data_IF_487994115535
#
_entry.id   IF_487994115535
#
_cell.length_a   1.000
_cell.length_b   1.000
_cell.length_c   1.000
_cell.angle_alpha   90.00
_cell.angle_beta   90.00
_cell.angle_gamma   90.00
#
_symmetry.space_group_name_H-M   'P 1'
#
loop_
_entity.id
_entity.type
_entity.pdbx_description
1 polymer ?
#
# COMPACT_ATOMS: atom_id res chain seq x y z
N UNK A 1 13.95 15.49 38.18
CA UNK A 1 13.67 14.23 38.53
C UNK A 1 12.65 13.13 37.15
N UNK A 2 13.50 12.73 36.14
CA UNK A 2 13.10 11.84 35.63
C UNK A 2 12.47 10.55 36.36
N UNK A 3 11.05 10.09 36.03
CA UNK A 3 10.59 8.88 36.92
C UNK A 3 11.00 8.19 36.07
N UNK A 4 12.43 6.85 36.39
CA UNK A 4 12.41 6.07 35.34
C UNK A 4 11.24 4.74 35.96
N UNK A 5 10.39 4.90 34.90
CA UNK A 5 9.29 3.65 34.88
C UNK A 5 9.88 2.40 34.60
N UNK A 6 9.99 1.39 36.25
CA UNK A 6 10.37 0.31 36.40
C UNK A 6 8.87 -0.56 35.65
N UNK A 7 9.48 -1.31 34.04
CA UNK A 7 8.39 -2.05 33.97
C UNK A 7 8.19 -3.35 35.10
N UNK A 8 7.49 -3.49 35.62
CA UNK A 8 7.28 -4.72 36.55
C UNK A 8 7.12 -6.16 36.02
N UNK A 9 6.90 -6.04 34.41
CA UNK A 9 7.04 -7.37 33.72
C UNK A 9 8.37 -7.78 32.83
N UNK A 10 8.97 -9.01 33.34
CA UNK A 10 10.20 -9.41 32.99
C UNK A 10 10.22 -9.72 31.76
N UNK A 11 10.11 -9.28 30.94
CA UNK A 11 10.71 -9.28 29.40
C UNK A 11 10.72 -10.82 28.72
N UNK A 12 10.75 -11.65 27.33
CA UNK A 12 10.86 -12.46 27.45
C UNK A 12 12.71 -13.19 27.93
N UNK A 13 12.11 -14.56 28.67
CA UNK A 13 13.49 -14.90 29.18
C UNK A 13 13.45 -16.40 28.74
N UNK A 14 14.69 -17.44 28.60
CA UNK A 14 14.51 -19.12 28.53
C UNK A 14 13.70 -19.58 29.46
N UNK A 15 13.31 -18.58 31.32
CA UNK A 15 12.74 -19.59 32.04
C UNK A 15 11.17 -19.35 31.52
N UNK A 16 10.82 -18.45 30.73
CA UNK A 16 9.02 -18.32 30.77
C UNK A 16 8.98 -18.32 29.17
N UNK A 17 9.85 -19.05 28.44
CA UNK A 17 9.61 -19.01 26.99
C UNK A 17 10.36 -19.64 26.51
N UNK A 18 10.05 -20.73 25.40
CA UNK A 18 10.59 -22.23 25.19
C UNK A 18 11.45 -22.23 24.06
N UNK A 19 10.45 -21.60 22.84
CA UNK A 19 11.08 -21.52 21.57
C UNK A 19 11.82 -20.62 21.24
N UNK A 20 13.01 -21.04 21.03
CA UNK A 20 14.52 -19.63 20.68
C UNK A 20 15.22 -20.05 19.62
N UNK A 21 15.71 -19.49 18.73
CA UNK A 21 16.69 -19.53 17.75
C UNK A 21 17.88 -19.05 18.03
N UNK A 22 18.91 -19.97 18.46
CA UNK A 22 20.40 -19.98 19.24
C UNK A 22 21.23 -19.86 17.75
N UNK A 23 22.50 -19.11 18.21
CA UNK A 23 23.57 -19.12 17.11
C UNK A 23 23.58 -20.54 15.75
N UNK A 24 23.23 -21.61 16.76
CA UNK A 24 23.27 -22.95 15.75
C UNK A 24 22.46 -23.30 14.74
N UNK A 25 21.22 -22.28 14.63
CA UNK A 25 19.92 -22.03 13.98
C UNK A 25 19.67 -20.87 13.32
N UNK A 26 20.58 -19.88 13.87
CA UNK A 26 19.96 -18.06 13.18
C UNK A 26 20.40 -18.18 11.57
N UNK A 27 21.42 -19.00 11.00
CA UNK A 27 21.59 -19.40 9.25
C UNK A 27 20.65 -19.82 8.32
N UNK A 28 19.67 -20.54 9.30
CA UNK A 28 18.08 -21.27 8.55
C UNK A 28 17.03 -20.92 8.28
N UNK A 29 16.83 -19.10 9.05
CA UNK A 29 15.81 -18.62 8.90
C UNK A 29 16.33 -17.57 7.99
N UNK A 30 14.89 -17.13 7.23
CA UNK A 30 14.73 -17.09 5.81
C UNK A 30 14.18 -15.81 5.80
N UNK A 31 14.29 -14.28 4.95
CA UNK A 31 13.17 -13.51 4.83
C UNK A 31 12.30 -13.85 3.58
N UNK A 32 11.12 -13.41 3.30
CA UNK A 32 9.92 -13.59 2.39
C UNK A 32 10.33 -12.51 1.37
N UNK A 33 11.32 -12.34 0.82
CA UNK A 33 11.37 -11.57 -0.51
C UNK A 33 10.48 -11.15 -1.57
N UNK A 34 10.08 -9.76 -1.46
CA UNK A 34 8.69 -9.40 -1.84
C UNK A 34 7.58 -9.25 -1.44
N UNK A 35 7.67 -9.84 -0.09
CA UNK A 35 6.30 -9.61 0.44
C UNK A 35 6.63 -9.00 2.07
N UNK A 36 7.48 -9.53 2.68
CA UNK A 36 7.80 -8.63 3.63
C UNK A 36 8.02 -7.11 3.41
N UNK A 37 8.27 -5.83 3.73
CA UNK A 37 8.37 -4.88 3.87
C UNK A 37 9.99 -4.93 3.74
N UNK A 38 10.64 -3.59 3.05
CA UNK A 38 12.23 -3.65 2.90
C UNK A 38 12.72 -3.28 4.94
N UNK A 39 13.52 -3.71 5.05
CA UNK A 39 14.38 -3.50 6.43
C UNK A 39 14.45 -2.14 6.54
N UNK A 40 14.63 -1.11 6.97
CA UNK A 40 14.83 -0.24 7.72
C UNK A 40 15.74 0.15 8.53
N UNK A 41 16.82 0.48 8.48
CA UNK A 41 17.96 0.50 9.26
C UNK A 41 17.95 1.55 10.70
N UNK A 42 17.50 2.36 10.37
CA UNK A 42 16.62 3.60 11.33
C UNK A 42 16.09 2.61 12.73
N UNK A 43 15.15 2.05 11.97
CA UNK A 43 14.24 1.12 13.14
C UNK A 43 14.73 0.35 13.72
N UNK A 44 15.77 -0.51 13.06
CA UNK A 44 16.69 -1.57 13.63
C UNK A 44 17.55 -1.23 15.16
N UNK A 45 18.15 -0.06 14.62
CA UNK A 45 18.70 1.01 15.58
C UNK A 45 17.97 1.21 16.04
N UNK A 46 17.01 2.21 16.48
CA UNK A 46 16.10 1.94 17.76
C UNK A 46 15.91 1.29 18.24
N UNK A 47 15.30 -0.23 17.67
CA UNK A 47 14.30 -1.49 18.28
C UNK A 47 15.55 -2.23 19.07
N UNK A 48 17.21 -1.87 18.80
CA UNK A 48 17.96 -2.53 19.62
C UNK A 48 18.58 -1.56 20.69
N UNK A 49 18.15 -0.24 20.67
CA UNK A 49 18.29 0.62 22.50
C UNK A 49 17.37 0.30 22.86
N UNK A 50 16.14 0.14 22.63
CA UNK A 50 15.04 -0.19 23.18
C UNK A 50 15.23 -1.59 24.05
N UNK A 51 15.65 -2.81 23.50
CA UNK A 51 15.79 -4.21 23.91
C UNK A 51 17.04 -3.95 24.78
N UNK A 52 17.75 -3.08 24.90
CA UNK A 52 18.95 -3.25 25.61
C UNK A 52 18.42 -2.69 26.97
N UNK A 53 17.30 -1.50 27.06
CA UNK A 53 16.80 -0.87 28.34
C UNK A 53 15.74 -2.03 28.82
N UNK A 54 14.59 -2.66 28.19
CA UNK A 54 13.25 -3.38 28.48
C UNK A 54 13.23 -4.76 28.62
N UNK A 55 14.62 -5.19 27.49
CA UNK A 55 14.09 -6.47 27.03
C UNK A 55 13.68 -6.78 26.19
N UNK A 56 13.59 -8.13 26.14
CA UNK A 56 12.69 -8.80 24.90
C UNK A 56 11.18 -8.77 25.81
N UNK A 57 10.26 -8.37 24.74
CA UNK A 57 9.16 -8.39 25.24
C UNK A 57 8.09 -9.31 24.46
N UNK A 58 8.24 -9.35 22.73
CA UNK A 58 7.69 -10.06 21.96
C UNK A 58 8.56 -11.15 21.43
N UNK A 59 8.02 -12.38 20.90
CA UNK A 59 8.43 -13.20 20.10
C UNK A 59 8.78 -12.58 18.56
N UNK A 60 9.28 -12.92 17.74
CA UNK A 60 9.45 -12.73 16.34
C UNK A 60 7.89 -13.92 15.82
N UNK A 61 7.49 -13.84 14.55
CA UNK A 61 6.63 -14.99 14.29
C UNK A 61 7.14 -15.68 13.25
N UNK A 62 7.43 -16.84 12.85
CA UNK A 62 7.95 -17.70 11.87
C UNK A 62 7.11 -19.01 11.04
N UNK A 63 7.19 -19.21 10.16
CA UNK A 63 6.32 -20.23 9.28
C UNK A 63 7.14 -21.40 8.78
N UNK A 64 7.47 -22.75 8.80
CA UNK A 64 8.12 -23.41 7.89
C UNK A 64 6.96 -23.58 6.49
N UNK A 65 7.94 -22.97 5.29
CA UNK A 65 7.35 -23.01 3.62
C UNK A 65 7.67 -23.54 3.01
N UNK A 66 7.29 -24.29 2.16
CA UNK A 66 8.26 -25.07 1.43
C UNK A 66 7.27 -25.02 0.12
N UNK A 67 6.29 -24.12 -0.32
CA UNK A 67 5.93 -24.09 -1.59
C UNK A 67 6.31 -22.35 -2.27
N UNK A 68 7.06 -21.45 -1.56
CA UNK A 68 7.79 -20.51 -1.90
C UNK A 68 9.27 -20.78 -2.34
N UNK A 69 9.90 -20.68 -3.61
CA UNK A 69 11.35 -20.53 -4.24
C UNK A 69 11.75 -21.72 -4.23
N UNK A 70 11.18 -23.26 -3.86
CA UNK A 70 11.62 -24.20 -3.98
C UNK A 70 12.76 -24.74 -2.60
N UNK A 71 12.75 -24.12 -1.84
CA UNK A 71 13.46 -24.25 -0.73
C UNK A 71 12.73 -24.39 0.72
N UNK A 72 12.79 -25.53 1.42
CA UNK A 72 11.65 -25.59 2.71
C UNK A 72 12.58 -25.13 3.49
N UNK A 73 12.41 -24.49 4.17
CA UNK A 73 12.42 -23.37 5.55
C UNK A 73 11.82 -22.67 6.55
N UNK A 74 12.34 -22.19 7.44
CA UNK A 74 11.85 -20.97 8.40
C UNK A 74 11.69 -19.54 7.84
N UNK A 75 10.63 -19.28 7.46
CA UNK A 75 10.79 -17.66 6.63
C UNK A 75 10.29 -16.60 8.17
N UNK A 76 10.66 -15.75 8.62
CA UNK A 76 9.89 -14.55 8.75
C UNK A 76 8.71 -13.86 8.57
N UNK A 77 7.23 -14.14 9.00
CA UNK A 77 6.58 -13.43 8.97
C UNK A 77 6.15 -12.21 9.66
N UNK A 78 6.28 -11.99 10.52
CA UNK A 78 6.44 -10.70 11.07
C UNK A 78 7.82 -10.57 12.02
N UNK A 79 7.92 -9.38 12.49
CA UNK A 79 8.99 -9.29 13.25
C UNK A 79 10.71 -8.72 12.60
N UNK A 80 10.77 -9.01 11.49
CA UNK A 80 11.97 -8.75 11.12
C UNK A 80 12.99 -7.73 11.46
N UNK A 81 12.32 -6.41 12.01
CA UNK A 81 13.12 -5.56 12.24
C UNK A 81 13.67 -5.84 13.52
N UNK A 82 12.59 -6.69 14.59
CA UNK A 82 13.24 -7.14 15.59
C UNK A 82 14.26 -8.53 15.56
N UNK A 83 13.92 -9.10 14.38
CA UNK A 83 15.23 -9.98 14.04
C UNK A 83 16.78 -9.45 14.38
N UNK A 84 16.52 -8.79 13.19
CA UNK A 84 17.66 -7.84 13.13
C UNK A 84 18.68 -7.27 14.15
N UNK A 85 17.50 -6.61 14.92
CA UNK A 85 17.97 -6.09 16.25
C UNK A 85 18.68 -6.98 17.36
N UNK A 86 17.66 -8.21 17.28
CA UNK A 86 18.61 -8.94 18.07
C UNK A 86 19.93 -9.52 17.85
N UNK A 87 20.17 -9.98 16.19
CA UNK A 87 20.93 -10.10 15.58
C UNK A 87 22.24 -9.53 15.91
N UNK A 88 22.00 -8.15 16.01
CA UNK A 88 22.91 -7.38 15.68
C UNK A 88 23.41 -6.92 17.39
N UNK A 89 22.54 -7.40 18.11
CA UNK A 89 22.62 -7.80 19.82
C UNK A 89 23.42 -8.98 19.89
N UNK A 90 23.57 -9.88 19.26
CA UNK A 90 24.28 -11.27 19.49
C UNK A 90 23.22 -12.07 20.25
N UNK A 91 21.93 -11.55 20.56
CA UNK A 91 21.32 -12.45 21.31
C UNK A 91 20.37 -13.66 20.73
N UNK A 92 20.10 -14.39 21.40
CA UNK A 92 19.22 -15.38 20.79
C UNK A 92 17.56 -14.63 20.79
N UNK A 93 16.86 -15.27 19.98
CA UNK A 93 15.77 -14.75 19.39
C UNK A 93 14.04 -15.52 19.66
N UNK A 94 13.47 -15.25 20.82
CA UNK A 94 12.31 -15.94 20.73
C UNK A 94 11.01 -15.45 19.12
N UNK A 95 10.65 -16.87 19.22
CA UNK A 95 9.76 -17.13 17.85
C UNK A 95 8.20 -18.08 18.37
N UNK A 96 7.62 -17.48 17.68
CA UNK A 96 6.30 -18.81 17.71
C UNK A 96 6.12 -19.44 16.27
N UNK A 97 5.39 -20.05 16.07
CA UNK A 97 5.27 -20.83 14.59
C UNK A 97 4.08 -20.71 14.28
N UNK A 98 3.77 -20.05 13.28
CA UNK A 98 2.26 -20.10 12.51
C UNK A 98 2.40 -20.88 11.45
N UNK A 99 0.93 -22.09 11.35
CA UNK A 99 1.03 -22.86 10.36
C UNK A 99 0.38 -21.73 8.79
N UNK A 100 1.01 -21.83 7.77
CA UNK A 100 0.68 -21.52 6.77
C UNK A 100 0.18 -22.73 5.63
N UNK A 101 -1.08 -22.56 4.75
CA UNK A 101 -1.64 -23.28 3.46
C UNK A 101 -0.70 -23.66 2.99
N UNK A 102 -0.65 -21.91 1.63
CA UNK A 102 -0.06 -21.77 0.62
C UNK A 102 0.17 -20.11 0.99
N UNK A 103 0.42 -19.74 -0.24
CA UNK A 103 0.28 -17.91 -0.81
C UNK A 103 -0.18 -17.42 -0.15
N UNK A 104 -1.59 -17.46 -0.70
CA UNK A 104 -2.49 -16.38 -0.33
C UNK A 104 -2.86 -16.52 0.90
N UNK A 105 -2.61 -17.46 2.18
CA UNK A 105 -2.81 -17.69 3.73
C UNK A 105 -1.57 -16.71 4.16
N UNK A 106 -0.53 -17.17 3.07
CA UNK A 106 0.37 -16.30 3.84
C UNK A 106 0.35 -15.24 3.84
N UNK A 107 -0.13 -14.40 2.85
CA UNK A 107 -0.26 -12.75 2.54
C UNK A 107 -1.10 -12.66 3.43
N UNK A 108 -2.62 -12.96 3.80
CA UNK A 108 -3.60 -12.96 4.53
C UNK A 108 -3.19 -12.58 5.94
N UNK A 109 -2.43 -13.61 6.02
CA UNK A 109 -1.77 -13.95 7.59
C UNK A 109 -0.59 -12.46 7.87
N UNK A 110 -0.15 -12.40 7.11
CA UNK A 110 1.56 -11.02 7.45
C UNK A 110 -0.06 -9.91 7.61
N UNK A 111 -1.00 -9.72 6.65
CA UNK A 111 -1.40 -8.66 6.55
C UNK A 111 -2.17 -8.26 7.83
N UNK A 112 -2.74 -9.11 8.45
CA UNK A 112 -3.60 -9.32 9.91
C UNK A 112 -2.41 -9.27 11.04
N UNK A 113 -1.19 -9.57 10.89
CA UNK A 113 -0.44 -9.55 12.25
C UNK A 113 0.52 -8.38 11.81
N UNK A 114 -0.05 -7.56 10.56
CA UNK A 114 0.83 -5.91 10.62
C UNK A 114 -0.51 -5.01 10.96
N UNK A 115 -1.52 -5.45 10.98
CA UNK A 115 -2.64 -4.29 11.46
C UNK A 115 -2.86 -4.17 12.98
N UNK A 116 -2.09 -4.85 13.60
CA UNK A 116 -2.26 -4.42 15.11
C UNK A 116 -1.19 -3.77 15.51
N UNK A 117 0.35 -3.66 15.00
CA UNK A 117 1.67 -2.64 14.94
C UNK A 117 1.78 -1.79 14.37
N UNK A 118 2.47 -1.40 12.95
CA UNK A 118 2.35 -0.32 12.26
C UNK A 118 1.50 -0.29 10.86
N UNK A 119 0.38 0.12 10.58
CA UNK A 119 -0.63 0.39 9.77
C UNK A 119 -0.05 -0.33 8.74
N UNK A 120 -0.50 -1.11 7.58
CA UNK A 120 -0.22 -1.43 6.03
C UNK A 120 0.11 -0.03 5.57
N UNK A 121 0.40 0.72 5.01
CA UNK A 121 0.25 1.92 3.59
C UNK A 121 -0.39 0.99 2.69
N UNK A 122 -1.05 1.82 1.75
CA UNK A 122 -2.10 0.88 0.88
C UNK A 122 -0.78 0.30 -0.47
N UNK A 123 0.57 0.91 -0.39
CA UNK A 123 1.59 0.25 -1.29
C UNK A 123 2.22 -1.04 -0.65
N UNK A 124 2.05 -1.15 0.58
CA UNK A 124 2.87 -2.90 1.41
C UNK A 124 1.16 -3.64 0.65
N UNK A 125 -0.02 -3.21 1.08
CA UNK A 125 -0.66 -4.45 0.44
C UNK A 125 -0.86 -4.79 -1.16
N UNK A 126 -0.37 -3.60 -1.75
CA UNK A 126 -0.30 -3.78 -3.28
C UNK A 126 1.32 -4.83 -3.87
N UNK A 127 2.10 -4.89 -3.07
CA UNK A 127 3.98 -5.04 -3.11
C UNK A 127 3.25 -7.04 -3.07
N UNK A 128 2.66 -6.78 -1.62
CA UNK A 128 2.35 -8.39 -1.09
C UNK A 128 1.07 -9.02 -2.02
N UNK A 129 0.49 -8.34 -2.45
CA UNK A 129 -0.58 -8.99 -3.66
C UNK A 129 0.00 -9.06 -4.82
N UNK A 130 1.04 -8.64 -5.37
CA UNK A 130 1.81 -8.53 -6.54
C UNK A 130 2.58 -9.54 -6.74
N UNK A 131 2.55 -10.43 -5.39
CA UNK A 131 3.25 -12.09 -5.90
C UNK A 131 2.26 -13.07 -5.74
N UNK A 132 1.05 -12.46 -6.07
CA UNK A 132 -0.16 -13.54 -6.57
C UNK A 132 -1.01 -13.48 -7.73
N UNK A 133 -1.32 -12.19 -7.67
CA UNK A 133 -2.38 -11.25 -9.08
C UNK A 133 -1.42 -10.28 -9.73
N UNK A 134 -2.02 -10.75 -10.99
CA UNK A 134 -1.11 -9.92 -11.87
C UNK A 134 -1.49 -8.62 -12.01
N UNK A 135 -2.96 -8.08 -11.52
CA UNK A 135 -3.63 -7.14 -11.71
C UNK A 135 -2.88 -5.97 -10.73
N UNK A 136 -2.09 -6.73 -9.70
CA UNK A 136 -1.58 -6.13 -8.52
C UNK A 136 -0.29 -5.39 -9.08
N UNK A 137 0.82 -6.32 -9.90
CA UNK A 137 1.54 -5.77 -10.61
C UNK A 137 1.35 -4.78 -11.62
N UNK A 138 0.39 -5.21 -12.49
CA UNK A 138 -0.05 -3.82 -13.21
C UNK A 138 -0.55 -2.63 -12.25
N UNK A 139 -1.20 -2.80 -11.13
CA UNK A 139 -1.61 -1.65 -10.71
C UNK A 139 -0.07 -0.62 -10.29
N UNK A 140 0.91 -1.28 -9.75
CA UNK A 140 2.00 -0.94 -9.30
C UNK A 140 2.77 -0.34 -10.32
N UNK A 141 3.03 -0.88 -11.73
CA UNK A 141 3.39 -0.14 -12.55
C UNK A 141 2.69 1.02 -13.40
N UNK A 142 1.41 0.90 -13.34
CA UNK A 142 0.35 2.13 -13.30
C UNK A 142 0.52 3.31 -12.74
N UNK A 143 1.12 3.40 -11.12
CA UNK A 143 1.42 4.14 -10.16
C UNK A 143 2.75 4.79 -10.54
N UNK A 144 3.46 4.16 -11.16
CA UNK A 144 5.20 4.37 -11.40
C UNK A 144 5.03 5.59 -12.24
N UNK A 145 4.07 4.94 -13.72
CA UNK A 145 3.91 6.02 -14.93
C UNK A 145 2.91 7.15 -14.61
N UNK A 146 1.95 6.83 -13.86
CA UNK A 146 1.21 8.24 -13.94
C UNK A 146 0.92 9.03 -12.49
N UNK A 147 1.37 10.82 -12.53
CA UNK A 147 1.48 11.19 -11.56
C UNK A 147 -0.15 11.20 -10.84
N UNK A 148 -1.05 9.89 -10.54
CA UNK A 148 -2.05 10.69 -10.01
C UNK A 148 -2.35 9.92 -8.50
N UNK A 149 -3.11 10.63 -8.42
CA UNK A 149 -3.52 9.24 -6.82
C UNK A 149 -3.63 8.29 -6.87
N UNK A 150 -3.44 7.92 -5.71
CA UNK A 150 -3.05 6.24 -5.47
C UNK A 150 -4.88 5.57 -6.23
N UNK A 151 -5.53 6.25 -5.17
CA UNK A 151 -7.01 6.23 -4.75
C UNK A 151 -7.52 6.21 -6.36
N UNK A 152 -7.38 7.24 -7.03
CA UNK A 152 -7.79 7.42 -7.69
C UNK A 152 -7.40 7.08 -9.81
N UNK A 153 -6.22 6.68 -9.22
CA UNK A 153 -5.88 5.76 -10.23
C UNK A 153 -6.36 3.87 -9.84
N UNK A 154 -6.49 3.69 -9.38
CA UNK A 154 -7.11 2.40 -8.67
C UNK A 154 -8.74 2.24 -9.08
N UNK A 155 -9.50 3.37 -9.03
CA UNK A 155 -10.51 3.31 -8.78
C UNK A 155 -11.16 3.78 -10.61
N UNK A 156 -10.32 4.53 -11.44
CA UNK A 156 -10.24 4.10 -12.68
C UNK A 156 -10.24 3.03 -13.11
N UNK A 157 -9.01 2.30 -13.09
CA UNK A 157 -8.59 0.91 -13.45
C UNK A 157 -9.68 0.31 -13.23
N UNK A 158 -10.50 0.14 -11.90
CA UNK A 158 -11.63 -0.52 -11.20
C UNK A 158 -12.95 0.12 -12.39
N UNK A 159 -12.67 0.72 -13.88
CA UNK A 159 -14.06 1.36 -14.27
C UNK A 159 -14.55 1.75 -13.54
N UNK A 160 -14.27 2.45 -12.19
CA UNK A 160 -15.30 2.93 -11.79
C UNK A 160 -14.90 5.03 -11.35
N UNK A 161 -15.99 5.16 -11.47
CA UNK A 161 -15.85 6.91 -10.98
C UNK A 161 -15.32 6.87 -9.98
N UNK A 162 -13.86 7.74 -9.73
CA UNK A 162 -13.33 8.29 -8.08
C UNK A 162 -14.20 8.79 -7.36
N UNK A 163 -13.93 8.87 -5.94
CA UNK A 163 -15.07 9.60 -5.25
C UNK A 163 -14.26 11.07 -5.31
N UNK A 164 -15.30 11.76 -4.94
CA UNK A 164 -15.38 13.61 -4.92
C UNK A 164 -14.03 13.79 -3.52
N UNK A 165 -14.01 12.93 -2.33
CA UNK A 165 -13.03 12.84 -1.60
C UNK A 165 -12.22 12.34 -0.84
N UNK A 166 -11.00 12.49 -0.70
CA UNK A 166 -10.25 11.31 0.06
C UNK A 166 -10.84 10.81 1.38
N UNK A 167 -11.13 9.27 1.36
CA UNK A 167 -11.07 8.72 2.24
C UNK A 167 -11.43 6.98 2.05
N UNK A 168 -12.83 6.88 2.78
CA UNK A 168 -13.06 5.11 2.80
C UNK A 168 -13.33 4.48 1.40
N UNK A 169 -12.66 5.16 0.40
CA UNK A 169 -12.86 4.65 -0.85
C UNK A 169 -13.26 3.26 -0.75
N UNK A 170 -14.20 2.49 -1.86
CA UNK A 170 -14.36 0.49 -1.54
C UNK A 170 -13.15 -0.03 -2.39
N UNK A 171 -12.55 0.89 -3.22
CA UNK A 171 -11.81 0.44 -4.17
C UNK A 171 -10.10 0.55 -2.85
N UNK A 172 -10.15 0.73 -1.98
CA UNK A 172 -9.08 0.27 -0.98
C UNK A 172 -9.34 -0.54 -0.17
N UNK A 173 -10.85 -1.05 0.64
CA UNK A 173 -10.94 -2.05 1.05
C UNK A 173 -10.53 -3.47 -0.07
N UNK A 174 -11.54 -3.70 -1.67
CA UNK A 174 -10.87 -4.47 -2.28
C UNK A 174 -9.21 -4.78 -2.56
N UNK A 175 -8.43 -3.50 -2.42
CA UNK A 175 -6.72 -3.83 -2.76
C UNK A 175 -6.52 -4.13 -1.05
N UNK A 176 -6.89 -4.20 -0.14
CA UNK A 176 -6.61 -4.35 1.24
C UNK A 176 -6.66 -6.41 1.43
N UNK A 177 -7.92 -6.12 0.68
CA UNK A 177 -8.21 -8.01 0.42
C UNK A 177 -7.89 -8.88 -0.54
N UNK A 178 -7.42 -8.29 -1.81
CA UNK A 178 -7.03 -8.57 -2.33
C UNK A 178 -8.15 -9.33 -3.54
N UNK A 179 -9.00 -8.06 -3.47
CA UNK A 179 -10.16 -8.35 -4.60
C UNK A 179 -10.38 -7.43 -5.55
N UNK A 180 -9.37 -6.36 -5.76
CA UNK A 180 -9.00 -5.30 -6.90
C UNK A 180 -8.65 -6.04 -8.03
N UNK A 181 -9.29 -5.99 -9.32
CA UNK A 181 -9.44 -6.66 -10.55
C UNK A 181 -9.72 -4.93 -11.34
N UNK A 182 -8.24 -5.10 -12.43
CA UNK A 182 -8.50 -4.12 -13.66
C UNK A 182 -9.58 -4.85 -14.69
N UNK A 183 -10.45 -3.75 -15.01
CA UNK A 183 -11.37 -3.87 -15.99
C UNK A 183 -11.38 -3.35 -16.94
N UNK A 184 -11.66 -3.70 -18.39
CA UNK A 184 -11.46 -3.33 -19.64
C UNK A 184 -10.16 -2.14 -20.21
N UNK A 185 -8.94 -2.74 -19.43
CA UNK A 185 -8.15 -2.69 -19.60
C UNK A 185 -7.42 -1.38 -20.51
N UNK A 186 -7.62 -1.51 -21.69
CA UNK A 186 -7.51 -0.55 -23.05
C UNK A 186 -8.50 0.18 -22.68
N UNK A 187 -9.58 0.52 -22.19
CA UNK A 187 -10.35 1.18 -21.99
C UNK A 187 -10.06 2.62 -21.06
N UNK A 188 -9.59 1.64 -20.22
CA UNK A 188 -9.68 2.39 -18.72
C UNK A 188 -8.30 3.26 -18.49
N UNK A 189 -7.73 2.66 -19.32
CA UNK A 189 -5.62 3.22 -19.98
C UNK A 189 -6.28 4.18 -20.42
N UNK A 190 -6.98 4.15 -21.19
CA UNK A 190 -7.38 5.78 -22.27
C UNK A 190 -8.13 6.77 -21.64
N UNK A 191 -8.74 6.33 -20.70
CA UNK A 191 -9.33 7.74 -19.69
C UNK A 191 -8.42 7.67 -18.91
N UNK A 192 -7.27 6.93 -18.22
CA UNK A 192 -6.54 7.52 -17.42
C UNK A 192 -5.54 8.51 -18.35
N UNK A 193 -5.03 8.66 -19.83
CA UNK A 193 -4.64 9.22 -20.17
C UNK A 193 -5.37 10.39 -20.60
N UNK A 194 -6.63 10.72 -21.00
CA UNK A 194 -7.65 11.76 -20.92
C UNK A 194 -6.97 12.33 -19.64
N UNK A 195 -7.35 11.98 -18.26
CA UNK A 195 -7.39 12.72 -17.10
C UNK A 195 -6.09 13.20 -17.01
N UNK A 196 -4.95 12.26 -17.61
CA UNK A 196 -3.51 13.16 -17.63
C UNK A 196 -3.52 14.03 -18.06
N UNK A 197 -4.14 14.07 -19.53
CA UNK A 197 -3.87 15.45 -20.59
C UNK A 197 -5.27 16.82 -20.05
N UNK A 198 -5.95 16.53 -19.15
CA UNK A 198 -6.45 17.46 -18.30
C UNK A 198 -5.87 18.09 -17.10
N UNK A 199 -5.50 17.13 -16.53
CA UNK A 199 -4.61 17.71 -15.18
C UNK A 199 -3.44 18.69 -15.79
N UNK A 200 -2.60 18.20 -16.38
CA UNK A 200 -1.78 18.75 -17.33
C UNK A 200 -2.11 20.31 -17.65
N UNK A 201 -3.67 20.39 -18.22
CA UNK A 201 -3.41 22.06 -18.80
C UNK A 201 -4.48 22.69 -17.23
N UNK A 202 -5.34 21.76 -16.26
CA UNK A 202 -5.93 22.43 -15.30
C UNK A 202 -5.55 21.91 -13.80
N UNK A 203 -4.09 21.37 -13.76
CA UNK A 203 -3.62 20.66 -12.28
C UNK A 203 -3.79 22.07 -11.47
N UNK A 204 -3.92 21.72 -9.94
CA UNK A 204 -4.17 22.51 -9.34
C UNK A 204 -3.08 22.22 -7.78
N UNK A 205 -3.19 23.58 -6.95
CA UNK A 205 -2.23 23.82 -6.12
C UNK A 205 -2.55 22.33 -5.10
N UNK A 206 -3.76 21.71 -4.79
CA UNK A 206 -4.13 21.24 -3.87
C UNK A 206 -4.18 19.88 -3.93
N UNK A 207 -4.11 18.59 -3.72
CA UNK A 207 -4.50 17.60 -3.95
C UNK A 207 -6.13 16.70 -3.62
N UNK A 208 -6.65 18.04 -2.92
CA UNK A 208 -8.19 17.67 -3.17
C UNK A 208 -8.83 18.52 -4.22
N UNK A 209 -8.67 19.24 -4.80
CA UNK A 209 -9.23 19.82 -6.36
C UNK A 209 -8.76 18.91 -7.32
N UNK A 210 -7.45 18.56 -7.15
CA UNK A 210 -6.97 17.50 -8.52
C UNK A 210 -8.08 16.14 -8.30
N UNK A 211 -8.49 15.78 -7.10
CA UNK A 211 -8.54 14.41 -6.98
C UNK A 211 -10.43 14.67 -7.30
N UNK A 212 -11.17 16.01 -7.20
CA UNK A 212 -12.47 16.24 -7.55
C UNK A 212 -12.20 16.83 -9.22
N UNK A 213 -11.25 16.91 -9.62
CA UNK A 213 -11.23 17.44 -10.70
C UNK A 213 -11.13 15.66 -11.90
N UNK A 214 -10.45 14.55 -11.64
CA UNK A 214 -10.76 13.95 -12.11
C UNK A 214 -12.10 12.83 -11.92
N UNK A 215 -12.25 13.41 -10.18
CA UNK A 215 -13.73 12.32 -10.24
C UNK A 215 -15.07 13.01 -11.57
N UNK A 216 -14.99 14.23 -11.61
CA UNK A 216 -15.62 15.80 -12.24
C UNK A 216 -15.63 14.84 -13.72
N UNK A 217 -14.28 14.62 -14.37
CA UNK A 217 -14.02 14.66 -15.64
C UNK A 217 -14.63 12.97 -15.89
N UNK A 218 -14.13 12.21 -15.02
CA UNK A 218 -14.41 10.45 -15.47
C UNK A 218 -15.59 10.27 -15.41
N UNK A 219 -16.52 10.95 -14.50
CA UNK A 219 -18.02 11.13 -14.98
C UNK A 219 -18.26 11.11 -15.95
N UNK A 220 -18.23 12.98 -16.21
CA UNK A 220 -18.22 13.50 -17.73
C UNK A 220 -18.19 12.46 -18.78
N UNK A 221 -16.54 11.68 -18.52
CA UNK A 221 -16.38 11.06 -20.03
C UNK A 221 -17.47 9.27 -20.05
N UNK A 222 -17.48 9.28 -18.89
CA UNK A 222 -18.46 7.53 -18.85
C UNK A 222 -20.36 8.37 -19.29
N UNK A 223 -20.88 9.50 -19.38
CA UNK A 223 -21.85 9.79 -19.20
C UNK A 223 -21.89 10.30 -20.77
N UNK A 224 -20.90 11.02 -21.12
CA UNK A 224 -20.93 11.93 -22.70
C UNK A 224 -21.12 10.61 -24.32
N UNK A 225 -22.24 10.71 -24.97
CA UNK A 225 -22.05 10.08 -25.71
C UNK A 225 -21.82 10.78 -26.84
N UNK A 226 -20.65 10.25 -27.94
CA UNK A 226 -19.60 10.54 -28.98
C UNK A 226 -18.67 11.65 -27.92
N UNK A 227 -18.04 11.30 -27.39
CA UNK A 227 -16.96 12.14 -27.19
C UNK A 227 -15.66 11.96 -28.05
N UNK A 228 -15.37 13.65 -28.58
CA UNK A 228 -14.04 13.54 -28.70
C UNK A 228 -13.06 14.43 -28.14
N UNK A 229 -12.08 13.18 -27.59
CA UNK A 229 -10.96 14.02 -26.71
C UNK A 229 -10.23 15.22 -27.37
N UNK A 230 -10.14 15.35 -28.60
CA UNK A 230 -9.12 15.85 -29.33
C UNK A 230 -10.31 17.52 -29.21
N UNK A 231 -11.36 17.53 -29.93
CA UNK A 231 -11.88 18.77 -29.76
C UNK A 231 -12.17 18.88 -28.73
N UNK A 232 -12.15 18.27 -27.24
CA UNK A 232 -12.71 18.69 -25.87
C UNK A 232 -11.69 19.77 -25.65
N UNK A 233 -10.17 18.64 -25.71
CA UNK A 233 -8.84 19.76 -25.42
C UNK A 233 -8.24 20.55 -26.03
N UNK A 234 -8.65 20.87 -27.74
CA UNK A 234 -8.65 22.04 -27.54
C UNK A 234 -9.63 23.31 -27.30
N UNK A 235 -10.89 23.38 -26.85
CA UNK A 235 -12.01 24.06 -26.35
C UNK A 235 -11.57 24.04 -24.91
N UNK A 236 -11.50 23.28 -23.95
CA UNK A 236 -10.40 23.40 -22.93
C UNK A 236 -9.00 24.46 -23.24
N UNK A 237 -8.14 24.58 -23.58
CA UNK A 237 -6.82 25.02 -24.00
C UNK A 237 -7.76 26.83 -24.45
N UNK A 238 -8.52 27.53 -24.69
CA UNK A 238 -9.46 28.22 -25.80
C UNK A 238 -9.99 28.59 -24.37
N UNK A 239 -10.47 28.39 -23.76
CA UNK A 239 -10.99 28.65 -22.67
C UNK A 239 -10.86 28.49 -21.26
N UNK A 240 -9.14 27.63 -20.56
CA UNK A 240 -8.72 27.81 -19.65
C UNK A 240 -8.84 28.60 -18.60
N UNK A 241 -8.85 29.76 -18.89
CA UNK A 241 -9.00 31.12 -17.92
C UNK A 241 -10.58 30.63 -17.21
N UNK A 242 -11.66 30.33 -17.61
CA UNK A 242 -13.15 29.81 -17.17
C UNK A 242 -13.18 28.81 -16.47
N UNK A 243 -12.32 27.99 -16.64
CA UNK A 243 -12.11 26.88 -15.83
C UNK A 243 -11.46 27.13 -14.86
N UNK A 244 -10.35 27.70 -14.67
CA UNK A 244 -9.79 27.43 -13.61
C UNK A 244 -10.67 28.32 -12.53
N UNK A 245 -11.38 29.51 -13.15
CA UNK A 245 -12.62 30.01 -12.01
C UNK A 245 -13.44 29.22 -11.68
N UNK A 246 -13.92 28.63 -12.38
CA UNK A 246 -15.20 27.92 -11.93
C UNK A 246 -14.28 26.21 -11.13
N UNK A 247 -13.48 25.64 -10.89
CA UNK A 247 -13.15 25.29 -10.21
C UNK A 247 -13.43 25.38 -8.34
N UNK A 248 -13.69 26.37 -8.07
CA UNK A 248 -13.85 26.73 -7.22
C UNK A 248 -15.18 26.45 -6.52
N UNK A 249 -16.13 26.14 -7.21
CA UNK A 249 -17.70 26.02 -6.84
C UNK A 249 -18.13 24.72 -7.58
N UNK A 250 -18.86 24.29 -6.39
CA UNK A 250 -19.11 22.66 -5.98
C UNK A 250 -20.18 22.58 -7.53
N UNK A 251 -19.82 21.94 -8.48
CA UNK A 251 -21.16 22.00 -9.47
C UNK A 251 -20.65 22.23 -11.06
N UNK A 252 -19.96 22.80 -11.19
CA UNK A 252 -19.89 24.14 -12.25
C UNK A 252 -18.82 23.84 -12.96
N UNK A 253 -17.87 22.25 -13.06
CA UNK A 253 -17.17 21.84 -13.37
C UNK A 253 -17.80 21.07 -14.65
N UNK A 254 -19.13 20.66 -14.21
CA UNK A 254 -19.80 19.56 -14.79
C UNK A 254 -20.64 20.01 -16.03
N UNK A 255 -21.03 21.26 -15.45
CA UNK A 255 -21.90 22.01 -16.50
C UNK A 255 -20.99 22.41 -17.57
N UNK A 256 -19.89 23.20 -17.25
CA UNK A 256 -18.61 23.87 -17.97
C UNK A 256 -18.12 22.06 -19.39
N UNK A 257 -17.88 21.12 -18.64
CA UNK A 257 -17.77 20.33 -19.51
C UNK A 257 -18.60 19.63 -20.52
N UNK A 258 -19.68 19.61 -20.08
CA UNK A 258 -20.75 19.93 -21.26
C UNK A 258 -20.79 20.94 -21.98
N UNK A 259 -20.03 22.23 -21.83
CA UNK A 259 -20.14 23.13 -23.21
C UNK A 259 -19.16 23.34 -23.54
N UNK A 260 -18.18 22.39 -23.79
CA UNK A 260 -16.80 22.00 -24.44
C UNK A 260 -17.16 20.54 -25.36
N UNK A 261 -18.13 20.05 -25.17
CA UNK A 261 -18.60 18.62 -25.93
C UNK A 261 -18.21 19.17 -27.59
#
# INVERSE_FOLDING_TARGET
MKKTLKLEHPGLTKENFKNWITDSNKKSVMYLAGINRPIIPYHVTKLAQALMMMGIIRPIVIANISFMSGIPGWYIVDGQHLFNALLRLGMDIPYVFIDVKDKKDLVEKIALLNASSKTWSLQDYVTAWSSLENDYVKLNNYFNIYDLEFSVLATILANQIPPNRVGNSPIIKKIKNGEFRIVEEEHVVKVIDQVTDVLAVLKRQTRHENIYLCSEYVSFCKNSVDYDHKKFMKNLNDNKKHFILATQEEGKLKELFETLK
#
